data_IF_559552508306
#
_entry.id   IF_559552508306
#
_cell.length_a   1.000
_cell.length_b   1.000
_cell.length_c   1.000
_cell.angle_alpha   90.00
_cell.angle_beta   90.00
_cell.angle_gamma   90.00
#
_symmetry.space_group_name_H-M   'P 1'
#
loop_
_entity.id
_entity.type
_entity.pdbx_description
1 polymer ?
#
# COMPACT_ATOMS: atom_id res chain seq x y z
N UNK A 1 -67.89 16.65 27.02
CA UNK A 1 -67.23 17.26 26.24
C UNK A 1 -65.83 17.30 27.04
N UNK A 2 -65.03 16.39 26.56
CA UNK A 2 -63.70 16.56 27.89
C UNK A 2 -62.42 16.80 26.27
N UNK A 3 -61.80 17.72 26.44
CA UNK A 3 -60.48 17.66 25.71
C UNK A 3 -59.75 16.72 26.13
N UNK A 4 -58.94 15.93 25.44
CA UNK A 4 -57.87 15.63 25.10
C UNK A 4 -56.77 16.24 25.03
N UNK A 5 -55.91 16.70 26.23
CA UNK A 5 -54.29 16.73 25.96
C UNK A 5 -53.51 15.66 25.77
N UNK A 6 -53.20 15.92 24.57
CA UNK A 6 -51.62 15.36 23.73
C UNK A 6 -50.57 15.73 24.52
N UNK A 7 -49.72 14.61 25.19
CA UNK A 7 -48.29 15.17 25.87
C UNK A 7 -47.77 14.39 24.95
N UNK A 8 -46.93 15.37 23.95
CA UNK A 8 -45.59 14.84 23.59
C UNK A 8 -44.87 15.39 24.25
N UNK A 9 -43.71 14.27 25.13
CA UNK A 9 -42.84 13.76 25.05
C UNK A 9 -41.90 13.16 24.66
N UNK A 10 -40.71 13.77 23.96
CA UNK A 10 -39.66 13.60 23.11
C UNK A 10 -39.01 12.92 23.56
N UNK A 11 -39.07 11.56 22.91
CA UNK A 11 -37.94 10.35 23.60
C UNK A 11 -36.12 10.61 22.47
N UNK A 12 -35.39 11.57 23.14
CA UNK A 12 -34.05 11.98 22.53
C UNK A 12 -33.59 10.33 22.19
N UNK A 13 -33.17 10.12 20.92
CA UNK A 13 -32.70 9.18 20.58
C UNK A 13 -31.35 9.57 20.51
N UNK A 14 -30.48 9.49 21.20
CA UNK A 14 -28.89 9.57 21.21
C UNK A 14 -28.27 8.29 19.86
N UNK A 15 -28.16 8.66 18.68
CA UNK A 15 -27.06 7.93 18.24
C UNK A 15 -26.01 7.96 18.66
N UNK A 16 -25.76 7.03 19.20
CA UNK A 16 -24.53 7.16 19.41
C UNK A 16 -23.76 6.46 17.95
N UNK A 17 -23.21 7.35 17.56
CA UNK A 17 -22.32 6.88 16.38
C UNK A 17 -21.14 5.85 16.52
N UNK A 18 -21.58 4.69 16.61
CA UNK A 18 -20.32 3.89 16.43
C UNK A 18 -19.26 4.11 15.24
N UNK A 19 -18.53 4.20 15.81
CA UNK A 19 -17.67 4.51 14.81
C UNK A 19 -17.17 2.85 14.51
N UNK A 20 -17.32 2.40 13.35
CA UNK A 20 -17.34 1.35 12.27
C UNK A 20 -15.89 1.54 12.29
N UNK A 21 -14.97 1.03 13.31
CA UNK A 21 -13.19 0.86 13.02
C UNK A 21 -13.35 0.06 12.21
N UNK A 22 -12.51 0.25 10.95
CA UNK A 22 -12.01 -0.63 9.99
C UNK A 22 -11.59 -1.88 10.69
N UNK A 23 -11.74 -2.89 10.60
CA UNK A 23 -11.77 -4.24 10.98
C UNK A 23 -9.72 -4.41 10.96
N UNK A 24 -9.03 -3.83 11.64
CA UNK A 24 -7.92 -4.54 11.59
C UNK A 24 -7.69 -5.90 11.72
N UNK A 25 -7.37 -6.64 10.38
CA UNK A 25 -7.47 -7.84 10.12
C UNK A 25 -6.63 -8.67 10.38
N UNK A 26 -5.94 -8.32 11.53
CA UNK A 26 -4.60 -8.75 11.70
C UNK A 26 -4.48 -8.91 13.36
N UNK A 27 -5.57 -8.14 13.90
CA UNK A 27 -5.71 -8.41 15.59
C UNK A 27 -6.28 -9.45 16.14
N UNK A 28 -6.13 -10.24 15.56
CA UNK A 28 -6.95 -11.45 16.24
C UNK A 28 -5.87 -12.65 15.99
N UNK A 29 -5.29 -12.58 14.92
CA UNK A 29 -4.31 -13.14 14.08
C UNK A 29 -3.02 -13.53 14.90
N UNK A 30 -2.67 -14.97 15.50
CA UNK A 30 -1.63 -15.64 16.00
C UNK A 30 -0.57 -15.21 14.64
N UNK A 31 0.39 -14.44 14.68
CA UNK A 31 1.25 -14.44 13.64
C UNK A 31 2.63 -14.77 14.13
N UNK A 32 2.59 -15.53 15.41
CA UNK A 32 3.82 -16.11 16.01
C UNK A 32 3.76 -17.42 15.34
N UNK A 33 3.04 -18.37 14.96
CA UNK A 33 2.15 -19.80 14.72
C UNK A 33 2.91 -20.12 13.84
N UNK A 34 3.30 -21.46 14.11
CA UNK A 34 4.62 -22.21 13.19
C UNK A 34 3.77 -22.21 11.43
N UNK A 35 2.61 -22.10 11.49
CA UNK A 35 2.29 -21.41 9.81
C UNK A 35 3.00 -20.29 9.33
N UNK A 36 2.83 -19.10 10.09
CA UNK A 36 2.96 -17.85 10.20
C UNK A 36 4.66 -17.81 10.03
N UNK A 37 5.34 -18.32 10.63
CA UNK A 37 7.29 -18.35 11.37
C UNK A 37 7.88 -19.40 10.59
N UNK A 38 7.50 -20.37 9.70
CA UNK A 38 8.56 -21.39 9.27
C UNK A 38 8.31 -21.59 8.17
N UNK A 39 9.01 -22.07 7.56
CA UNK A 39 9.44 -22.39 6.06
C UNK A 39 9.52 -24.24 5.58
N UNK A 40 8.10 -24.73 4.97
CA UNK A 40 8.88 -25.69 4.41
C UNK A 40 9.46 -26.63 3.47
N UNK A 41 10.36 -25.37 2.75
CA UNK A 41 11.24 -25.42 1.58
C UNK A 41 12.48 -24.82 2.46
N UNK A 42 13.49 -25.52 2.01
CA UNK A 42 15.06 -24.71 1.82
C UNK A 42 14.98 -23.87 0.87
N UNK A 43 16.05 -22.82 0.94
CA UNK A 43 16.36 -22.09 -0.66
C UNK A 43 16.90 -23.23 -1.91
N UNK A 44 17.78 -24.16 -1.48
CA UNK A 44 17.72 -25.19 -2.37
C UNK A 44 16.82 -25.72 -3.11
N UNK A 45 15.68 -25.88 -2.33
CA UNK A 45 14.68 -26.45 -3.32
C UNK A 45 13.65 -25.55 -3.92
N UNK A 46 13.88 -23.86 -3.32
CA UNK A 46 13.45 -22.81 -4.19
C UNK A 46 14.23 -23.01 -5.19
N UNK A 47 15.32 -22.55 -5.43
CA UNK A 47 16.83 -22.63 -6.50
C UNK A 47 16.01 -23.81 -7.91
N UNK A 48 15.95 -25.27 -7.05
CA UNK A 48 15.55 -26.09 -7.42
C UNK A 48 14.09 -26.20 -8.58
N UNK A 49 13.14 -25.15 -8.14
CA UNK A 49 12.24 -25.39 -8.52
C UNK A 49 12.28 -24.02 -9.57
N UNK A 50 12.91 -23.46 -9.36
CA UNK A 50 13.54 -22.16 -10.52
C UNK A 50 13.66 -22.58 -11.39
N UNK A 51 14.83 -23.50 -11.23
CA UNK A 51 15.68 -23.79 -12.46
C UNK A 51 15.09 -24.91 -13.48
N UNK A 52 14.23 -25.73 -12.92
CA UNK A 52 13.05 -26.21 -13.81
C UNK A 52 11.44 -25.28 -14.43
N UNK A 53 11.55 -23.87 -13.98
CA UNK A 53 11.00 -23.28 -14.86
C UNK A 53 11.17 -22.82 -15.86
N UNK A 54 9.93 -22.16 -16.81
CA UNK A 54 9.93 -21.79 -18.32
C UNK A 54 9.10 -20.70 -18.54
N UNK A 55 9.18 -19.89 -19.35
CA UNK A 55 8.17 -19.05 -19.98
C UNK A 55 6.93 -19.33 -19.88
N UNK A 56 6.21 -20.42 -20.67
CA UNK A 56 5.16 -21.32 -20.22
C UNK A 56 4.36 -22.00 -19.11
N UNK A 57 5.68 -22.12 -18.20
CA UNK A 57 5.19 -22.83 -16.98
C UNK A 57 6.12 -22.84 -15.67
N UNK A 58 5.99 -20.96 -15.61
CA UNK A 58 6.56 -20.57 -14.46
C UNK A 58 6.80 -21.59 -12.95
N UNK A 59 7.95 -21.00 -11.93
CA UNK A 59 7.45 -21.79 -10.79
C UNK A 59 6.37 -21.50 -9.99
N UNK A 60 5.71 -22.66 -9.77
CA UNK A 60 4.56 -22.75 -8.82
C UNK A 60 4.51 -23.11 -7.37
N UNK A 61 5.00 -22.15 -6.61
CA UNK A 61 5.43 -21.60 -4.93
C UNK A 61 4.14 -21.14 -4.63
N UNK A 62 2.31 -21.18 -5.10
CA UNK A 62 1.20 -20.96 -4.04
C UNK A 62 1.25 -21.66 -3.16
N UNK A 63 0.88 -20.59 -2.19
CA UNK A 63 0.42 -21.72 -0.64
C UNK A 63 2.10 -22.14 0.27
N UNK A 64 2.86 -21.72 -0.55
CA UNK A 64 4.10 -22.51 -0.05
C UNK A 64 4.39 -21.36 1.62
N UNK A 65 4.94 -22.03 2.67
CA UNK A 65 5.73 -21.44 3.58
C UNK A 65 7.41 -21.25 3.20
N UNK A 66 7.47 -20.22 3.00
CA UNK A 66 9.02 -19.62 3.29
C UNK A 66 9.14 -18.73 3.65
N UNK A 67 8.69 -18.42 5.18
CA UNK A 67 8.80 -17.51 6.27
C UNK A 67 10.46 -17.51 6.43
N UNK A 68 11.11 -16.56 6.93
CA UNK A 68 12.80 -16.76 7.19
C UNK A 68 13.27 -17.34 6.71
N UNK A 69 13.34 -17.51 5.12
CA UNK A 69 14.34 -17.96 4.21
C UNK A 69 15.08 -17.05 3.93
N UNK A 70 16.49 -16.72 3.32
CA UNK A 70 17.01 -16.15 2.86
C UNK A 70 16.67 -16.52 1.19
N UNK A 71 16.37 -15.59 0.53
CA UNK A 71 16.36 -16.02 -1.28
C UNK A 71 16.56 -14.14 -1.81
N UNK A 72 17.46 -13.74 -1.10
CA UNK A 72 18.49 -12.63 -1.95
C UNK A 72 19.05 -13.04 -2.62
N UNK A 73 18.93 -11.87 -4.28
CA UNK A 73 19.67 -12.13 -4.87
C UNK A 73 18.91 -13.23 -5.90
N UNK A 74 18.17 -13.58 -5.77
CA UNK A 74 17.93 -15.13 -6.53
C UNK A 74 16.73 -14.22 -7.65
N UNK A 75 16.98 -14.87 -8.85
CA UNK A 75 16.35 -14.61 -10.04
C UNK A 75 15.10 -15.51 -9.95
N UNK A 76 13.47 -14.44 -8.91
CA UNK A 76 11.79 -14.94 -9.16
C UNK A 76 11.07 -13.95 -10.21
N UNK A 77 11.76 -14.26 -11.34
CA UNK A 77 10.46 -13.49 -12.44
C UNK A 77 9.70 -14.17 -12.63
N UNK A 78 8.40 -13.62 -12.85
CA UNK A 78 7.46 -14.31 -13.09
C UNK A 78 7.14 -15.95 -12.32
N UNK A 79 7.90 -16.18 -11.08
CA UNK A 79 7.29 -16.72 -10.06
C UNK A 79 5.73 -16.49 -9.68
N UNK A 80 5.20 -17.67 -9.30
CA UNK A 80 3.59 -17.69 -8.42
C UNK A 80 3.96 -18.05 -6.97
N UNK A 81 3.71 -16.92 -6.57
CA UNK A 81 4.04 -17.16 -4.43
C UNK A 81 2.45 -16.59 -4.34
N UNK A 82 1.35 -16.85 -4.79
CA UNK A 82 -0.06 -16.64 -4.09
C UNK A 82 -0.21 -17.45 -3.25
N UNK A 83 -0.97 -16.46 -2.40
CA UNK A 83 -1.05 -16.86 -0.84
C UNK A 83 0.22 -17.70 -0.16
N UNK A 84 1.14 -17.50 -0.69
CA UNK A 84 2.86 -17.73 -0.16
C UNK A 84 3.06 -17.11 1.15
N UNK A 85 3.46 -17.96 2.53
CA UNK A 85 4.06 -16.96 3.67
C UNK A 85 5.67 -16.60 3.39
N UNK A 86 5.52 -15.64 3.53
CA UNK A 86 7.54 -15.08 3.09
C UNK A 86 7.88 -13.90 4.40
N UNK A 87 7.02 -14.34 6.01
CA UNK A 87 7.27 -13.23 6.71
C UNK A 87 8.57 -13.25 6.91
N UNK A 88 9.20 -12.08 6.93
CA UNK A 88 10.90 -12.20 7.59
C UNK A 88 11.54 -12.75 6.63
N UNK A 89 11.14 -12.86 5.17
CA UNK A 89 11.94 -13.82 4.61
C UNK A 89 13.10 -12.24 3.73
N UNK A 90 14.15 -13.08 3.35
CA UNK A 90 14.80 -12.01 2.66
C UNK A 90 15.11 -12.03 1.17
N UNK A 91 14.58 -10.67 0.41
CA UNK A 91 14.50 -10.85 -1.19
C UNK A 91 15.36 -9.67 -1.43
N UNK A 92 16.47 -9.15 -0.68
CA UNK A 92 17.14 -8.54 -1.04
C UNK A 92 17.68 -8.32 -2.29
N UNK A 93 17.54 -7.68 -3.10
CA UNK A 93 18.32 -7.48 -4.59
C UNK A 93 17.64 -8.72 -5.76
N UNK A 94 16.64 -9.26 -5.12
CA UNK A 94 16.32 -10.29 -5.70
C UNK A 94 15.11 -9.35 -7.10
N UNK A 95 15.10 -10.51 -8.41
CA UNK A 95 14.27 -10.33 -9.20
C UNK A 95 13.01 -11.34 -9.08
N UNK A 96 12.14 -10.23 -8.44
CA UNK A 96 10.39 -10.60 -9.06
C UNK A 96 9.40 -9.73 -10.15
N UNK A 97 10.15 -9.65 -11.09
CA UNK A 97 9.61 -8.60 -11.79
C UNK A 97 8.68 -10.32 -12.80
N UNK A 98 7.19 -9.28 -12.72
CA UNK A 98 6.28 -10.23 -13.30
C UNK A 98 5.73 -11.13 -12.35
N UNK A 99 6.38 -11.30 -10.39
CA UNK A 99 5.33 -12.16 -9.86
C UNK A 99 4.42 -11.56 -9.66
N UNK A 100 3.88 -12.70 -9.45
CA UNK A 100 2.36 -12.80 -8.46
C UNK A 100 2.41 -13.40 -7.32
N UNK A 101 2.09 -12.15 -6.53
CA UNK A 101 2.14 -12.38 -5.23
C UNK A 101 0.84 -11.53 -4.32
N UNK A 102 -0.24 -12.18 -5.65
CA UNK A 102 -1.63 -11.97 -4.72
C UNK A 102 -1.92 -12.52 -3.63
N UNK A 103 -2.43 -11.96 -2.48
CA UNK A 103 -2.98 -12.79 -1.22
C UNK A 103 -1.40 -12.83 -0.43
N UNK A 104 -0.16 -12.86 -0.71
CA UNK A 104 0.85 -13.19 0.09
C UNK A 104 1.11 -12.63 1.12
N UNK A 105 2.06 -13.16 2.28
CA UNK A 105 2.42 -12.57 3.41
C UNK A 105 3.59 -12.10 3.54
N UNK A 106 3.87 -10.74 3.68
CA UNK A 106 5.30 -10.90 3.38
C UNK A 106 5.41 -9.65 5.33
N UNK A 107 5.10 -9.96 5.45
CA UNK A 107 5.52 -8.79 7.03
C UNK A 107 6.61 -8.94 7.94
N UNK A 108 7.22 -7.63 8.03
CA UNK A 108 8.80 -7.77 8.10
C UNK A 108 9.39 -8.46 6.92
N UNK A 109 8.90 -8.54 5.71
CA UNK A 109 9.83 -8.98 4.39
C UNK A 109 10.94 -7.75 4.48
N UNK A 110 12.65 -8.36 3.56
CA UNK A 110 13.40 -7.37 3.19
C UNK A 110 13.06 -7.77 1.79
N UNK A 111 12.64 -6.45 1.09
CA UNK A 111 13.06 -6.47 -0.84
C UNK A 111 13.99 -5.52 -1.12
N UNK A 112 14.92 -5.09 -0.03
CA UNK A 112 15.69 -3.93 -0.64
C UNK A 112 16.02 -3.76 -1.39
N UNK A 113 16.29 -3.26 -2.83
CA UNK A 113 16.99 -2.75 -3.88
C UNK A 113 16.51 -4.19 -4.81
N UNK A 114 15.18 -4.96 -4.40
CA UNK A 114 14.76 -5.76 -5.06
C UNK A 114 13.94 -5.21 -6.40
N UNK A 115 13.99 -5.58 -7.92
CA UNK A 115 13.02 -5.68 -8.99
C UNK A 115 11.71 -6.04 -8.72
N UNK A 116 10.62 -5.52 -8.82
CA UNK A 116 9.36 -5.83 -8.94
C UNK A 116 8.85 -5.55 -9.93
N UNK A 117 8.99 -5.14 -11.41
CA UNK A 117 8.66 -4.77 -12.37
C UNK A 117 6.93 -5.11 -12.89
N UNK A 118 5.98 -4.51 -13.26
CA UNK A 118 4.92 -5.20 -13.38
C UNK A 118 4.71 -6.45 -12.49
N UNK A 119 4.73 -6.46 -11.27
CA UNK A 119 4.48 -7.70 -10.28
C UNK A 119 2.57 -7.65 -9.63
N UNK A 120 2.29 -8.30 -9.60
CA UNK A 120 0.97 -8.34 -9.22
C UNK A 120 0.84 -8.63 -7.45
N UNK A 121 0.58 -7.40 -6.56
CA UNK A 121 0.32 -7.38 -5.15
C UNK A 121 -1.29 -7.04 -5.04
N UNK A 122 -1.58 -8.11 -5.36
CA UNK A 122 -3.43 -7.77 -5.18
C UNK A 122 -3.61 -8.74 -3.36
N UNK A 123 -4.32 -7.86 -2.70
CA UNK A 123 -4.55 -8.55 -1.47
C UNK A 123 -3.46 -8.65 -0.23
N UNK A 124 -2.15 -8.54 -1.02
CA UNK A 124 -0.69 -8.93 -0.11
C UNK A 124 -1.32 -8.44 1.21
N UNK A 125 -0.34 -8.68 2.30
CA UNK A 125 0.08 -7.95 3.24
C UNK A 125 1.55 -8.01 3.77
N UNK A 126 2.05 -6.33 4.01
CA UNK A 126 3.03 -6.26 3.58
C UNK A 126 3.47 -5.23 4.71
N UNK A 127 3.16 -5.61 5.59
CA UNK A 127 2.98 -4.62 6.86
C UNK A 127 4.59 -4.57 7.38
N UNK A 128 5.16 -3.07 7.84
CA UNK A 128 7.00 -3.18 8.21
C UNK A 128 7.43 -3.73 7.16
N UNK A 129 7.17 -4.00 5.73
CA UNK A 129 8.31 -4.57 4.93
C UNK A 129 9.70 -3.36 4.40
N UNK A 130 10.67 -3.94 4.15
CA UNK A 130 11.36 -2.52 3.35
C UNK A 130 11.81 -3.19 2.21
N UNK A 131 11.51 -1.76 1.67
CA UNK A 131 11.48 -2.14 -0.03
C UNK A 131 12.02 -0.85 -0.21
N UNK A 132 13.59 -0.32 0.64
CA UNK A 132 14.03 0.65 0.45
C UNK A 132 15.24 0.52 -1.03
N UNK A 133 15.01 1.33 -1.75
CA UNK A 133 15.47 1.52 -3.29
C UNK A 133 14.66 0.32 -4.23
N UNK A 134 13.66 -0.19 -3.75
CA UNK A 134 13.29 -1.01 -4.42
C UNK A 134 12.62 -0.64 -5.89
N UNK A 135 12.27 -1.47 -7.13
CA UNK A 135 11.66 -0.85 -8.38
C UNK A 135 10.11 -1.50 -8.46
N UNK A 136 9.54 -1.10 -8.44
CA UNK A 136 7.66 -1.74 -8.86
C UNK A 136 7.50 -0.83 -9.81
N UNK A 137 8.57 -0.19 -10.72
CA UNK A 137 7.76 0.31 -11.82
C UNK A 137 6.46 -0.71 -12.53
N UNK A 138 5.37 -0.19 -13.04
CA UNK A 138 4.13 -0.36 -13.26
C UNK A 138 3.88 -1.73 -12.83
N UNK A 139 4.17 -1.87 -11.37
CA UNK A 139 3.27 -2.82 -11.06
C UNK A 139 1.95 -2.56 -10.18
N UNK A 140 1.05 -3.44 -10.22
CA UNK A 140 -0.57 -3.34 -9.69
C UNK A 140 -0.29 -3.54 -7.85
N UNK A 141 -0.45 -2.87 -7.09
CA UNK A 141 -0.55 -2.66 -5.67
C UNK A 141 -1.29 -2.50 -4.69
N UNK A 142 -2.15 -3.27 -4.61
CA UNK A 142 -3.15 -3.33 -4.04
C UNK A 142 -3.34 -4.09 -2.54
N UNK A 143 -2.13 -3.02 -1.85
CA UNK A 143 -1.37 -4.06 -0.69
C UNK A 143 -1.73 -3.71 0.72
N UNK A 144 -1.82 -4.15 2.28
CA UNK A 144 -1.30 -3.60 3.32
C UNK A 144 0.27 -2.84 3.33
N UNK A 145 0.67 -1.67 3.29
CA UNK A 145 2.26 -1.56 3.61
C UNK A 145 2.23 -0.69 4.70
N UNK A 146 1.41 -0.82 5.55
CA UNK A 146 1.25 0.11 6.87
C UNK A 146 2.53 -0.02 8.23
N UNK A 147 3.05 1.07 8.08
CA UNK A 147 4.44 1.27 8.29
C UNK A 147 5.80 0.59 7.41
N UNK A 148 5.56 0.11 5.85
CA UNK A 148 6.57 -0.37 5.58
C UNK A 148 7.48 1.23 5.06
N UNK A 149 9.08 0.66 4.87
CA UNK A 149 9.85 1.85 4.49
C UNK A 149 10.54 1.56 3.17
N UNK A 150 10.26 2.52 2.33
CA UNK A 150 10.07 2.57 0.87
C UNK A 150 10.79 3.62 0.53
N UNK A 151 11.96 4.15 1.56
CA UNK A 151 13.08 5.74 1.15
C UNK A 151 13.58 5.21 -0.40
N UNK A 152 13.39 5.87 -1.25
CA UNK A 152 14.01 6.11 -2.45
C UNK A 152 13.54 5.01 -3.48
N UNK A 153 11.89 4.13 -2.89
CA UNK A 153 11.59 3.11 -4.05
C UNK A 153 10.72 3.92 -4.57
N UNK A 154 11.11 2.95 -6.34
CA UNK A 154 9.95 3.76 -7.51
C UNK A 154 9.20 2.73 -7.87
N UNK A 155 8.19 3.54 -8.00
CA UNK A 155 6.74 3.23 -7.92
C UNK A 155 5.90 3.98 -9.37
N UNK A 156 6.92 4.33 -10.08
CA UNK A 156 6.32 5.29 -11.35
C UNK A 156 5.83 4.45 -12.04
N UNK A 157 4.66 4.63 -12.44
CA UNK A 157 3.25 4.53 -13.66
C UNK A 157 2.82 3.28 -12.88
N UNK A 158 3.15 2.73 -11.70
CA UNK A 158 2.08 1.65 -10.60
C UNK A 158 0.93 2.10 -10.73
N UNK A 159 0.06 0.86 -10.22
CA UNK A 159 -1.42 1.03 -10.17
C UNK A 159 -1.74 0.59 -8.79
N UNK A 160 -1.93 1.72 -8.00
CA UNK A 160 -2.33 1.67 -6.72
C UNK A 160 -3.62 1.84 -6.40
N UNK A 161 -4.29 2.34 -7.25
CA UNK A 161 -6.05 2.69 -7.31
C UNK A 161 -6.79 2.06 -6.98
N UNK A 162 -8.07 1.85 -6.17
CA UNK A 162 -8.65 1.01 -5.81
C UNK A 162 -10.06 0.51 -7.41
N UNK A 163 -9.76 -0.53 -7.42
CA UNK A 163 -10.76 -0.69 -8.93
C UNK A 163 -11.69 -0.78 -8.92
N UNK A 164 -12.68 0.19 -9.19
CA UNK A 164 -13.76 0.73 -9.21
C UNK A 164 -14.86 -0.09 -9.74
N UNK A 165 -14.46 -1.58 -10.75
CA UNK A 165 -15.26 -1.85 -11.25
C UNK A 165 -15.54 -3.71 -10.30
N UNK A 166 -14.90 -3.71 -9.08
CA UNK A 166 -14.77 -4.98 -8.32
C UNK A 166 -15.50 -4.93 -6.63
N UNK A 167 -16.50 -3.55 -6.75
CA UNK A 167 -17.46 -3.40 -5.81
C UNK A 167 -17.97 -4.25 -4.53
N UNK A 168 -18.16 -5.45 -4.89
CA UNK A 168 -18.81 -6.60 -3.87
C UNK A 168 -17.87 -6.72 -3.02
N UNK A 169 -16.54 -6.96 -2.94
CA UNK A 169 -15.76 -6.97 -2.02
C UNK A 169 -15.08 -5.89 -0.98
N UNK A 170 -15.88 -4.61 -1.07
CA UNK A 170 -15.16 -3.81 -0.27
C UNK A 170 -14.16 -3.15 -1.07
N UNK A 171 -14.10 -1.78 -1.23
CA UNK A 171 -13.36 -0.68 -1.70
C UNK A 171 -11.64 -1.32 -1.17
N UNK A 172 -11.07 -2.51 -1.82
CA UNK A 172 -9.70 -2.91 -1.76
C UNK A 172 -8.56 -1.49 -2.08
N UNK A 173 -8.09 -1.24 -1.70
CA UNK A 173 -7.28 -0.34 -2.28
C UNK A 173 -5.34 -0.74 -1.05
N UNK A 174 -4.51 0.26 -2.10
CA UNK A 174 -3.54 0.29 -1.21
C UNK A 174 -3.55 1.25 0.35
N UNK A 175 -2.72 0.47 1.13
CA UNK A 175 -2.40 1.47 2.30
C UNK A 175 -1.32 1.72 2.86
N UNK A 176 -1.01 2.58 3.27
CA UNK A 176 0.57 3.39 3.09
C UNK A 176 0.21 3.87 4.40
N UNK A 177 -0.64 3.67 4.94
CA UNK A 177 -0.77 4.36 6.41
C UNK A 177 0.69 4.42 7.39
N UNK A 178 1.46 5.47 7.69
CA UNK A 178 2.81 5.59 8.38
C UNK A 178 3.46 5.40 7.72
N UNK A 179 4.05 5.15 6.61
CA UNK A 179 4.73 4.70 5.82
C UNK A 179 5.98 5.75 5.41
N UNK A 180 7.40 5.60 5.62
CA UNK A 180 8.26 6.08 5.53
C UNK A 180 8.78 6.05 3.43
N UNK A 181 8.18 7.04 3.07
CA UNK A 181 8.00 7.44 1.70
C UNK A 181 8.78 8.33 1.19
N UNK A 182 10.11 8.81 1.90
CA UNK A 182 11.37 9.92 1.53
C UNK A 182 11.82 9.40 0.36
N UNK A 183 11.79 10.58 -0.87
CA UNK A 183 12.11 10.58 -1.90
C UNK A 183 11.80 9.25 -2.36
N UNK A 184 10.32 9.13 -2.42
CA UNK A 184 9.42 8.09 -3.62
C UNK A 184 9.79 8.19 -4.67
N UNK A 185 9.62 7.68 -5.80
CA UNK A 185 9.75 8.27 -6.97
C UNK A 185 8.27 7.36 -7.66
N UNK A 186 7.05 8.33 -7.84
CA UNK A 186 5.62 7.88 -8.07
C UNK A 186 5.14 8.66 -9.20
N UNK A 187 6.03 8.67 -10.15
CA UNK A 187 5.66 9.89 -11.35
C UNK A 187 4.91 9.07 -12.44
N UNK A 188 3.66 9.73 -12.28
CA UNK A 188 2.56 9.10 -13.23
C UNK A 188 1.85 7.84 -12.96
N UNK A 189 1.87 7.57 -11.16
CA UNK A 189 1.79 6.46 -10.17
C UNK A 189 -0.08 6.55 -10.14
N UNK A 190 -0.90 5.36 -10.30
CA UNK A 190 -1.91 6.07 -9.71
C UNK A 190 -2.74 5.74 -8.34
N UNK A 191 -2.42 6.75 -7.72
CA UNK A 191 -2.34 6.42 -6.19
C UNK A 191 -3.97 7.31 -5.72
N UNK A 192 -5.06 7.18 -6.33
CA UNK A 192 -6.12 7.26 -6.23
C UNK A 192 -7.02 6.72 -5.36
N UNK A 193 -7.46 6.90 -4.04
CA UNK A 193 -8.08 6.72 -2.97
C UNK A 193 -7.31 5.42 -1.77
N UNK A 194 -5.94 5.63 -1.82
CA UNK A 194 -4.90 5.15 -1.27
C UNK A 194 -5.03 6.14 -0.12
N UNK A 195 -4.68 4.99 1.17
CA UNK A 195 -4.85 5.18 2.30
C UNK A 195 -3.22 5.75 2.70
N UNK A 196 -2.60 6.90 2.87
CA UNK A 196 -1.51 7.45 3.11
C UNK A 196 -1.36 8.70 4.26
N UNK A 197 -2.34 8.37 5.38
CA UNK A 197 -2.40 9.11 6.69
C UNK A 197 -0.73 8.89 7.15
N UNK A 198 -0.50 9.68 8.29
CA UNK A 198 0.84 10.04 8.57
C UNK A 198 1.89 9.41 7.54
N UNK A 199 2.08 9.29 6.76
CA UNK A 199 3.06 8.90 5.78
C UNK A 199 3.92 10.01 5.39
N UNK A 200 5.21 9.89 5.25
CA UNK A 200 6.34 10.58 5.44
C UNK A 200 6.74 10.86 3.76
N UNK A 201 6.50 11.70 3.27
CA UNK A 201 6.88 11.78 1.43
C UNK A 201 7.89 12.71 1.34
N UNK A 202 8.37 13.65 1.76
CA UNK A 202 9.75 14.17 2.09
C UNK A 202 10.79 13.97 0.55
N UNK A 203 10.39 15.04 0.02
CA UNK A 203 11.42 15.01 -1.40
C UNK A 203 10.55 14.04 -2.06
N UNK A 204 9.05 13.39 -1.81
CA UNK A 204 9.00 12.50 -3.17
C UNK A 204 8.48 13.11 -4.15
N UNK A 205 9.48 12.45 -5.08
CA UNK A 205 8.49 12.81 -7.03
C UNK A 205 7.27 12.31 -6.92
N UNK A 206 5.77 13.25 -7.09
CA UNK A 206 4.70 12.98 -7.29
C UNK A 206 4.18 13.04 -8.73
N UNK A 207 5.23 13.67 -9.56
CA UNK A 207 5.07 14.70 -11.25
C UNK A 207 3.66 13.33 -11.63
N UNK A 208 2.97 14.27 -12.13
CA UNK A 208 1.67 13.87 -13.04
C UNK A 208 0.98 12.84 -12.28
N UNK A 209 1.08 12.53 -11.04
CA UNK A 209 0.55 11.60 -10.25
C UNK A 209 -0.80 11.24 -9.81
N UNK A 210 -1.75 10.18 -10.15
CA UNK A 210 -3.21 10.21 -9.61
C UNK A 210 -3.37 10.40 -7.57
N UNK A 211 -3.71 11.87 -7.35
CA UNK A 211 -3.59 11.40 -5.88
C UNK A 211 -5.53 11.85 -5.38
N UNK A 212 -6.80 11.55 -7.13
CA UNK A 212 -7.59 11.79 -6.54
C UNK A 212 -8.64 10.86 -5.50
N UNK A 213 -8.93 11.35 -4.55
CA UNK A 213 -9.68 11.29 -3.22
C UNK A 213 -8.54 10.09 -2.13
N UNK A 214 -7.50 10.93 -2.49
CA UNK A 214 -6.32 9.75 -1.55
C UNK A 214 -6.71 10.44 -0.05
N UNK A 215 -5.97 9.69 0.68
CA UNK A 215 -6.36 10.22 1.89
C UNK A 215 -4.79 10.56 2.43
N UNK A 216 -4.48 11.97 2.63
CA UNK A 216 -3.08 12.50 3.05
C UNK A 216 -3.47 13.07 4.79
N UNK A 217 -4.31 12.67 5.11
CA UNK A 217 -4.64 12.97 6.78
C UNK A 217 -3.08 13.07 7.75
N UNK A 218 -2.85 14.06 7.78
CA UNK A 218 -1.41 13.90 8.47
C UNK A 218 -0.20 13.87 8.20
N UNK A 219 0.13 13.54 6.96
CA UNK A 219 1.35 13.15 6.10
C UNK A 219 1.84 14.38 5.48
N UNK A 220 3.48 13.80 5.41
CA UNK A 220 4.20 15.15 5.25
C UNK A 220 5.09 15.28 3.70
N UNK A 221 4.47 16.14 3.11
CA UNK A 221 4.72 16.42 1.53
C UNK A 221 5.61 17.58 1.73
N UNK A 222 6.84 17.98 2.94
CA UNK A 222 7.94 18.83 2.72
C UNK A 222 8.63 18.63 1.46
N UNK A 223 9.14 19.22 0.70
CA UNK A 223 9.87 19.48 -0.86
C UNK A 223 9.22 18.44 -1.41
N UNK A 224 8.19 17.99 -1.38
CA UNK A 224 7.89 16.76 -2.41
C UNK A 224 7.33 17.43 -4.46
N UNK A 225 7.81 16.93 -4.88
CA UNK A 225 7.48 17.60 -6.62
C UNK A 225 5.97 17.34 -6.77
N UNK A 226 4.96 18.53 -6.98
CA UNK A 226 4.01 18.01 -7.45
C UNK A 226 3.66 18.42 -8.56
N UNK A 227 4.21 18.71 -9.84
CA UNK A 227 4.08 19.15 -11.18
C UNK A 227 3.00 18.28 -11.27
N UNK A 228 1.87 18.90 -12.03
CA UNK A 228 0.77 17.98 -13.21
C UNK A 228 0.01 17.13 -11.83
N UNK A 229 0.63 17.23 -10.63
CA UNK A 229 -0.13 15.86 -9.84
C UNK A 229 -1.57 16.02 -9.72
N UNK A 230 -2.91 15.09 -9.92
CA UNK A 230 -4.08 15.59 -9.75
C UNK A 230 -4.25 15.68 -8.12
N UNK A 231 -4.95 16.04 -7.46
CA UNK A 231 -5.38 16.48 -6.30
C UNK A 231 -7.57 16.45 -5.87
N UNK A 232 -7.51 16.07 -7.26
CA UNK A 232 -9.12 15.96 -6.99
C UNK A 232 -9.60 15.30 -6.15
N UNK A 233 -10.70 15.81 -4.82
CA UNK A 233 -11.22 15.18 -3.72
C UNK A 233 -10.11 14.88 -2.48
N UNK A 234 -8.49 14.71 -3.15
CA UNK A 234 -7.67 14.23 -2.14
C UNK A 234 -8.06 15.06 -0.41
N UNK A 235 -7.56 14.46 0.62
CA UNK A 235 -8.15 15.11 1.79
C UNK A 235 -6.66 15.13 2.55
N UNK A 236 -6.45 16.72 2.78
CA UNK A 236 -5.47 17.14 2.94
C UNK A 236 -5.03 17.64 4.58
N UNK A 237 -6.11 17.22 5.40
CA UNK A 237 -6.59 17.37 6.93
C UNK A 237 -4.99 17.57 7.77
N UNK A 238 -4.62 18.38 8.33
CA UNK A 238 -3.19 18.28 9.12
C UNK A 238 -1.73 17.58 8.12
N UNK A 239 -1.85 18.15 7.06
CA UNK A 239 -0.94 17.67 5.70
C UNK A 239 0.12 18.63 5.94
N UNK A 240 1.54 18.20 6.40
CA UNK A 240 2.46 19.46 5.61
C UNK A 240 2.44 19.40 4.34
N UNK A 241 2.60 21.03 3.50
CA UNK A 241 3.12 20.95 2.57
C UNK A 241 3.69 21.95 2.19
N UNK A 242 4.91 21.79 2.96
CA UNK A 242 6.33 22.81 3.33
C UNK A 242 6.87 22.71 1.60
N UNK A 243 7.04 23.96 1.44
CA UNK A 243 7.96 24.20 0.23
C UNK A 243 7.85 23.19 -0.88
N UNK A 244 6.30 22.98 -1.22
CA UNK A 244 6.11 21.89 -2.40
C UNK A 244 6.82 22.50 -3.69
N UNK A 245 7.60 21.72 -4.80
CA UNK A 245 7.92 22.07 -6.07
C UNK A 245 6.66 21.87 -6.99
N UNK A 246 6.76 22.87 -7.67
CA UNK A 246 5.62 22.78 -8.77
C UNK A 246 4.12 23.00 -8.71
N UNK A 247 3.35 23.68 -7.08
CA UNK A 247 2.34 23.44 -7.00
C UNK A 247 1.39 24.46 -7.87
N UNK A 248 1.82 25.08 -8.23
CA UNK A 248 1.66 26.44 -9.35
C UNK A 248 0.81 25.25 -10.54
N UNK A 249 1.68 24.43 -10.41
CA UNK A 249 1.41 23.27 -11.75
C UNK A 249 0.24 22.33 -11.36
N UNK A 250 0.18 22.04 -10.13
CA UNK A 250 -0.58 20.70 -9.60
C UNK A 250 -2.44 21.06 -10.53
N UNK A 251 -2.95 19.99 -10.74
CA UNK A 251 -4.11 20.01 -10.47
C UNK A 251 -5.23 19.90 -10.05
N UNK A 252 -6.13 20.55 -9.96
CA UNK A 252 -7.44 20.65 -9.07
C UNK A 252 -7.18 20.72 -7.63
N UNK A 253 -5.62 21.11 -7.24
CA UNK A 253 -5.29 21.36 -6.12
C UNK A 253 -6.53 22.49 -5.29
N UNK A 254 -7.18 22.88 -5.99
CA UNK A 254 -8.53 23.68 -5.42
C UNK A 254 -9.44 22.96 -5.13
N UNK A 255 -9.67 21.89 -5.55
CA UNK A 255 -10.94 20.65 -5.14
C UNK A 255 -10.23 19.64 -4.67
N UNK A 256 -9.32 19.71 -3.32
CA UNK A 256 -9.05 19.04 -2.32
C UNK A 256 -9.75 19.70 -0.78
N UNK A 257 -9.95 18.62 -0.51
CA UNK A 257 -11.02 18.85 0.75
C UNK A 257 -9.62 19.14 1.83
N UNK A 258 -10.33 19.85 3.18
CA UNK A 258 -9.43 20.04 4.02
C UNK A 258 -8.00 21.07 3.92
N UNK A 259 -8.04 21.48 2.82
CA UNK A 259 -6.93 22.97 2.55
C UNK A 259 -6.82 23.71 3.46
N UNK A 260 -7.89 24.15 4.27
CA UNK A 260 -7.25 25.41 5.03
C UNK A 260 -7.06 24.80 5.97
N UNK A 261 -6.55 23.44 6.72
CA UNK A 261 -6.08 22.87 7.69
C UNK A 261 -4.52 22.38 7.54
N UNK A 262 -3.90 22.65 6.19
CA UNK A 262 -2.53 22.41 5.76
C UNK A 262 -1.51 22.95 6.62
N UNK A 263 -0.31 22.34 7.04
CA UNK A 263 0.56 23.10 7.96
C UNK A 263 1.52 23.02 6.49
N UNK A 264 1.82 24.96 6.32
CA UNK A 264 2.57 25.70 5.69
C UNK A 264 3.82 25.76 5.71
N UNK A 265 4.08 26.32 7.26
CA UNK A 265 5.26 26.66 7.98
C UNK A 265 5.90 25.74 8.92
#
# INVERSE_FOLDING_TARGET
>A
MMKRRIALTALGLALLATTTRAQDMMRDLDLTSPAMVSAEMSRQEVEAALAKASAGAPADLTGKRLSGLDLSGLDLANVILRAARLNKTKLAGARLDGAILDQAWLLDADLTGASLKGANLFASQMARARLDGADLTGARITADLTGASMVGTSIAEAHLGADMRNQSMGLMRAVLKSANLERLNARNADLSRVDLEFAVLRGADLSGASLKNAQLGGADLTGAIVIDADFDGADLASAKLIAPNGLDRAKNFDKAKNRERLIRE
#
